data_IF_095305146625
#
_entry.id   IF_095305146625
#
_cell.length_a   1.000
_cell.length_b   1.000
_cell.length_c   1.000
_cell.angle_alpha   90.00
_cell.angle_beta   90.00
_cell.angle_gamma   90.00
#
_symmetry.space_group_name_H-M   'P 1'
#
loop_
_entity.id
_entity.type
_entity.pdbx_description
1 polymer ?
#
# COMPACT_ATOMS: atom_id res chain seq x y z
N UNK A 1 3.68 10.40 15.69
CA UNK A 1 3.77 9.96 14.79
C UNK A 1 1.99 9.84 14.00
N UNK A 2 2.15 10.60 12.92
CA UNK A 2 0.53 10.68 11.87
C UNK A 2 0.94 9.11 11.08
N UNK A 3 -0.27 8.45 10.87
CA UNK A 3 -0.40 7.33 10.36
C UNK A 3 0.82 6.38 9.60
N UNK A 4 1.47 6.13 11.22
CA UNK A 4 2.24 4.58 10.97
C UNK A 4 1.72 3.24 9.98
N UNK A 5 2.90 3.07 9.65
CA UNK A 5 2.61 1.71 8.85
C UNK A 5 3.96 1.18 8.94
N UNK A 6 3.02 -0.27 8.66
CA UNK A 6 4.32 -1.56 8.93
C UNK A 6 4.38 -1.98 7.58
N UNK A 7 5.50 -2.66 6.92
CA UNK A 7 5.62 -2.72 5.48
C UNK A 7 6.16 -4.75 5.58
N UNK A 8 5.54 -4.98 4.79
CA UNK A 8 5.69 -6.29 4.65
C UNK A 8 5.90 -6.77 2.90
N UNK A 9 6.30 -7.76 2.45
CA UNK A 9 6.42 -8.72 1.07
C UNK A 9 5.31 -9.74 1.29
N UNK A 10 4.16 -9.06 0.37
CA UNK A 10 3.38 -10.01 0.33
C UNK A 10 2.75 -10.52 -0.87
N UNK A 11 1.72 -11.43 -1.74
CA UNK A 11 1.17 -11.91 -3.41
C UNK A 11 0.52 -10.09 -3.37
N UNK A 12 0.19 -9.64 -4.33
CA UNK A 12 -0.66 -8.42 -4.81
C UNK A 12 -1.85 -9.00 -4.88
N UNK A 13 -2.81 -7.67 -4.37
CA UNK A 13 -4.48 -8.15 -4.29
C UNK A 13 -4.55 -7.38 -6.20
N UNK A 14 -3.89 -7.68 -7.18
CA UNK A 14 -4.47 -7.01 -8.05
C UNK A 14 -3.57 -8.40 -9.20
N UNK A 15 -2.56 -8.82 -8.81
CA UNK A 15 -1.87 -9.96 -10.17
C UNK A 15 -1.39 -11.02 -9.42
N UNK A 16 -1.22 -11.30 -7.84
CA UNK A 16 -0.73 -12.36 -7.28
C UNK A 16 0.56 -12.15 -7.06
N UNK A 17 1.17 -11.23 -7.38
CA UNK A 17 2.78 -11.21 -7.72
C UNK A 17 3.35 -10.78 -6.17
N UNK A 18 4.84 -11.04 -5.80
CA UNK A 18 5.25 -9.74 -4.81
C UNK A 18 5.07 -8.95 -5.37
N UNK A 19 5.01 -7.95 -3.76
CA UNK A 19 5.55 -6.59 -3.96
C UNK A 19 5.05 -6.11 -2.49
N UNK A 20 5.33 -4.59 -2.23
CA UNK A 20 5.72 -4.50 -0.93
C UNK A 20 4.38 -3.89 -0.31
N UNK A 21 4.24 -4.34 0.41
CA UNK A 21 2.49 -3.72 1.06
C UNK A 21 2.44 -3.28 2.34
N UNK A 22 1.95 -1.76 2.37
CA UNK A 22 2.04 -0.81 3.47
C UNK A 22 0.90 -0.65 4.73
N UNK A 23 0.88 -1.49 5.56
CA UNK A 23 -0.04 -1.72 6.23
C UNK A 23 -0.52 -0.93 7.50
N UNK A 24 -1.70 -0.19 7.17
CA UNK A 24 -2.11 1.17 8.31
C UNK A 24 -3.41 0.10 9.34
N UNK A 25 -3.07 -1.16 9.31
CA UNK A 25 -4.09 -1.70 10.31
C UNK A 25 -3.94 -1.15 11.95
N UNK A 26 -2.91 -0.17 11.93
CA UNK A 26 -2.83 -0.33 13.72
C UNK A 26 -3.65 0.84 14.14
N UNK A 27 -4.44 -0.01 15.34
CA UNK A 27 -5.91 0.79 15.76
C UNK A 27 -5.62 2.45 16.39
N UNK A 28 -4.73 3.06 16.59
CA UNK A 28 -4.01 4.28 16.34
C UNK A 28 -4.72 5.37 15.25
N UNK A 29 -4.42 4.42 14.07
CA UNK A 29 -4.70 4.90 13.00
C UNK A 29 -5.89 5.39 12.55
N UNK A 30 -6.86 6.44 12.23
CA UNK A 30 -8.10 6.77 11.76
C UNK A 30 -8.37 6.14 11.39
N UNK A 31 -10.02 5.38 11.26
CA UNK A 31 -10.55 4.60 10.70
C UNK A 31 -10.75 4.90 8.64
N UNK A 32 -10.43 6.01 8.11
CA UNK A 32 -10.28 6.53 6.84
C UNK A 32 -8.75 5.42 6.38
N UNK A 33 -7.98 5.89 7.52
CA UNK A 33 -6.68 5.62 6.87
C UNK A 33 -6.39 4.22 6.67
N UNK A 34 -7.01 3.39 8.42
CA UNK A 34 -6.63 1.85 8.16
C UNK A 34 -7.40 1.29 6.93
N UNK A 35 -8.68 2.13 6.11
CA UNK A 35 -9.30 1.47 5.01
C UNK A 35 -8.16 1.66 3.38
N UNK A 36 -7.00 1.94 3.91
CA UNK A 36 -6.08 2.07 2.67
C UNK A 36 -5.71 0.17 2.71
N UNK A 37 -5.25 0.61 1.77
CA UNK A 37 -4.23 -1.02 1.11
C UNK A 37 -3.72 -0.78 -0.10
N UNK A 38 -2.11 -0.20 0.39
CA UNK A 38 -1.22 0.44 -0.44
C UNK A 38 -0.38 -0.56 -0.91
N UNK A 39 0.53 -1.08 -2.44
CA UNK A 39 1.07 -1.75 -2.50
C UNK A 39 2.24 -0.90 -3.59
N UNK A 40 3.52 -1.81 -3.28
CA UNK A 40 4.68 -0.88 -3.80
C UNK A 40 5.65 -1.93 -4.54
N UNK A 41 6.25 -1.82 -5.96
CA UNK A 41 7.26 -2.46 -6.27
C UNK A 41 8.45 -1.31 -7.03
N UNK A 42 9.57 -1.81 -6.62
CA UNK A 42 10.54 -0.70 -7.13
C UNK A 42 10.70 -0.89 -8.64
N UNK A 43 10.56 0.01 -9.66
CA UNK A 43 10.67 0.22 -10.95
C UNK A 43 11.78 0.52 -11.42
N UNK A 44 12.92 1.16 -10.43
CA UNK A 44 14.26 1.21 -11.18
C UNK A 44 14.99 1.22 -9.86
N UNK A 45 16.26 1.68 -9.72
CA UNK A 45 16.97 1.75 -8.57
C UNK A 45 16.51 2.87 -7.87
N UNK A 46 15.86 2.68 -6.48
CA UNK A 46 15.49 3.87 -5.37
C UNK A 46 14.23 4.48 -6.15
N UNK A 47 13.08 3.74 -6.41
CA UNK A 47 12.13 4.58 -6.76
C UNK A 47 10.77 3.20 -6.97
N UNK A 48 10.23 3.64 -5.90
CA UNK A 48 8.91 2.59 -5.86
C UNK A 48 7.53 3.11 -6.69
N UNK A 49 6.82 2.48 -6.88
CA UNK A 49 5.74 2.80 -7.51
C UNK A 49 4.13 2.19 -7.61
N UNK A 50 2.97 2.06 -7.10
CA UNK A 50 2.12 1.52 -6.97
C UNK A 50 0.68 2.21 -6.54
N UNK A 51 0.18 1.79 -6.25
CA UNK A 51 -1.38 1.76 -6.05
C UNK A 51 -1.61 2.02 -4.85
N UNK A 52 -2.36 3.42 -4.01
CA UNK A 52 -2.80 3.33 -3.22
C UNK A 52 -4.14 3.05 -3.42
N UNK A 53 -4.95 1.49 -2.65
CA UNK A 53 -6.11 1.42 -2.83
C UNK A 53 -7.44 1.01 -1.95
N UNK A 54 -8.65 1.18 -1.59
CA UNK A 54 -9.58 0.85 -0.76
C UNK A 54 -10.19 -0.35 -1.06
N UNK A 55 -9.85 -0.69 0.99
CA UNK A 55 -10.88 -2.16 1.12
C UNK A 55 -11.73 -2.21 0.35
N UNK A 56 -12.02 -2.99 -0.20
CA UNK A 56 -13.49 -3.49 -0.51
C UNK A 56 -13.59 -4.80 0.11
N UNK A 57 -15.08 -5.55 -0.34
CA UNK A 57 -15.59 -6.56 0.30
C UNK A 57 -15.09 -7.78 -0.35
N UNK A 58 -15.11 -7.53 -1.77
CA UNK A 58 -14.59 -8.77 -2.78
C UNK A 58 -13.33 -8.61 -3.17
N UNK A 59 -13.14 -7.14 -3.48
CA UNK A 59 -11.57 -6.51 -3.99
C UNK A 59 -11.08 -5.13 -3.65
N UNK A 60 -10.02 -4.60 -3.45
CA UNK A 60 -9.97 -3.37 -3.35
C UNK A 60 -10.06 -2.74 -4.84
N UNK A 61 -10.03 -1.37 -4.48
CA UNK A 61 -10.83 -0.75 -5.17
C UNK A 61 -9.53 1.04 -5.33
N UNK A 62 -9.11 0.88 -6.66
CA UNK A 62 -7.89 1.99 -6.76
C UNK A 62 -8.33 3.41 -6.80
N UNK A 63 -7.46 4.13 -5.79
CA UNK A 63 -7.91 5.47 -5.41
C UNK A 63 -6.92 6.27 -6.03
N UNK A 64 -5.25 6.29 -6.10
CA UNK A 64 -4.71 7.12 -7.44
C UNK A 64 -3.51 5.97 -7.07
N UNK A 65 -2.64 6.54 -8.04
CA UNK A 65 -1.32 5.76 -8.21
C UNK A 65 -0.27 6.75 -7.28
N UNK A 66 0.68 6.52 -6.48
CA UNK A 66 2.16 7.11 -6.00
C UNK A 66 3.35 6.44 -6.21
N UNK A 67 4.54 7.42 -5.82
CA UNK A 67 5.51 7.08 -5.73
C UNK A 67 6.20 7.45 -4.73
N UNK A 68 7.08 6.46 -4.37
CA UNK A 68 8.44 6.51 -3.23
C UNK A 68 9.61 6.88 -3.90
N UNK A 69 10.54 8.04 -3.54
CA UNK A 69 11.89 8.22 -3.82
C UNK A 69 12.50 8.20 -2.60
N UNK A 70 13.51 7.31 -2.78
CA UNK A 70 13.95 6.82 -1.57
C UNK A 70 15.86 7.46 -1.69
N UNK A 71 16.23 8.43 -2.77
CA UNK A 71 16.90 9.48 -2.98
C UNK A 71 17.44 10.68 -2.39
#
# INVERSE_FOLDING_TARGET
EMFRFETSVQDSALDGKPCIVLDYGQPRNPAFIRAFHDELREVCPGLYLGPAMIKGRKKPHLAFFFAVDTR
#
